data_IF_285337942642
#
_entry.id   IF_285337942642
#
_cell.length_a   1.000
_cell.length_b   1.000
_cell.length_c   1.000
_cell.angle_alpha   90.00
_cell.angle_beta   90.00
_cell.angle_gamma   90.00
#
_symmetry.space_group_name_H-M   'P 1'
#
loop_
_entity.id
_entity.type
_entity.pdbx_description
1 polymer ?
#
# COMPACT_ATOMS: atom_id res chain seq x y z
N UNK A 1 -46.06 -27.78 -10.31
CA UNK A 1 -44.89 -27.14 -11.25
C UNK A 1 -44.70 -25.37 -10.60
N UNK A 2 -45.58 -24.64 -10.33
CA UNK A 2 -44.90 -23.33 -9.59
C UNK A 2 -43.99 -23.18 -8.29
N UNK A 3 -44.13 -24.31 -7.85
CA UNK A 3 -43.57 -24.45 -6.32
C UNK A 3 -42.03 -24.11 -6.79
N UNK A 4 -41.39 -25.34 -7.46
CA UNK A 4 -40.11 -25.22 -7.55
C UNK A 4 -39.91 -23.86 -8.40
N UNK A 5 -40.26 -22.87 -9.11
CA UNK A 5 -39.71 -22.01 -9.71
C UNK A 5 -40.19 -21.03 -8.23
N UNK A 6 -40.64 -20.32 -7.02
CA UNK A 6 -40.09 -19.77 -6.56
C UNK A 6 -38.95 -20.18 -5.73
N UNK A 7 -38.97 -21.61 -5.83
CA UNK A 7 -37.39 -21.82 -5.02
C UNK A 7 -36.36 -21.42 -5.57
N UNK A 8 -36.44 -21.36 -7.03
CA UNK A 8 -34.92 -21.34 -7.69
C UNK A 8 -35.09 -19.76 -7.12
N UNK A 9 -36.23 -18.70 -7.71
CA UNK A 9 -36.30 -17.57 -7.13
C UNK A 9 -35.49 -17.19 -5.67
N UNK A 10 -35.72 -17.41 -5.11
CA UNK A 10 -35.48 -17.10 -3.65
C UNK A 10 -34.15 -17.78 -3.41
N UNK A 11 -33.95 -19.13 -4.10
CA UNK A 11 -31.90 -19.15 -3.86
C UNK A 11 -31.26 -18.37 -4.53
N UNK A 12 -31.69 -17.29 -6.20
CA UNK A 12 -30.73 -16.30 -6.25
C UNK A 12 -31.22 -15.37 -5.42
N UNK A 13 -32.04 -14.95 -5.26
CA UNK A 13 -32.44 -13.54 -4.54
C UNK A 13 -31.33 -13.71 -3.02
N UNK A 14 -31.01 -14.90 -2.31
CA UNK A 14 -30.42 -15.22 -1.68
C UNK A 14 -29.27 -15.04 -1.39
N UNK A 15 -28.71 -15.66 -2.34
CA UNK A 15 -27.26 -15.52 -3.17
C UNK A 15 -27.08 -14.18 -3.87
N UNK A 16 -27.85 -13.15 -4.19
CA UNK A 16 -27.74 -11.77 -4.52
C UNK A 16 -27.61 -11.21 -2.80
N UNK A 17 -28.38 -11.48 -2.11
CA UNK A 17 -28.60 -10.98 -0.70
C UNK A 17 -27.27 -11.05 0.44
N UNK A 18 -26.54 -12.36 -0.11
CA UNK A 18 -25.37 -12.70 0.45
C UNK A 18 -24.07 -12.16 -0.20
N UNK A 19 -24.04 -12.39 -1.53
CA UNK A 19 -22.89 -11.25 -1.83
C UNK A 19 -23.04 -9.71 -1.40
N UNK A 20 -24.34 -9.14 -1.06
CA UNK A 20 -24.59 -7.78 -0.91
C UNK A 20 -23.74 -8.02 0.65
N UNK A 21 -24.49 -8.66 1.32
CA UNK A 21 -24.22 -8.67 2.92
C UNK A 21 -22.64 -8.65 2.99
N UNK A 22 -21.76 -9.41 2.04
CA UNK A 22 -20.63 -9.45 2.19
C UNK A 22 -19.46 -8.29 1.81
N UNK A 23 -20.02 -7.73 0.44
CA UNK A 23 -19.70 -6.20 0.55
C UNK A 23 -19.83 -5.19 1.49
N UNK A 24 -20.67 -5.22 2.05
CA UNK A 24 -21.15 -4.10 3.25
C UNK A 24 -20.10 -4.50 4.22
N UNK A 25 -20.00 -5.73 4.41
CA UNK A 25 -18.98 -6.59 5.58
C UNK A 25 -17.80 -5.71 5.53
N UNK A 26 -17.05 -5.55 4.37
CA UNK A 26 -16.07 -5.41 3.70
C UNK A 26 -15.74 -3.57 4.03
N UNK A 27 -16.84 -3.28 3.51
CA UNK A 27 -17.06 -1.57 3.50
C UNK A 27 -17.24 -0.86 4.98
N UNK A 28 -17.74 -2.14 6.37
CA UNK A 28 -17.21 -1.46 7.68
C UNK A 28 -15.77 -2.16 7.89
N UNK A 29 -15.28 -2.54 7.82
CA UNK A 29 -13.65 -3.01 8.00
C UNK A 29 -13.30 -2.04 7.50
N UNK A 30 -13.28 -1.37 6.26
CA UNK A 30 -12.38 -0.03 5.57
C UNK A 30 -12.67 1.10 6.75
N UNK A 31 -13.75 1.02 7.23
CA UNK A 31 -14.15 2.34 8.25
C UNK A 31 -13.32 2.30 9.55
N UNK A 32 -13.39 0.65 10.03
CA UNK A 32 -12.99 0.59 11.36
C UNK A 32 -11.44 0.37 11.02
N UNK A 33 -11.04 -0.01 10.01
CA UNK A 33 -9.41 -0.22 9.77
C UNK A 33 -8.36 1.00 9.99
N UNK A 34 -9.36 2.37 9.44
CA UNK A 34 -8.45 3.45 9.11
C UNK A 34 -7.45 4.08 10.64
N UNK A 35 -6.73 3.54 11.22
CA UNK A 35 -5.62 3.98 12.53
C UNK A 35 -6.34 5.55 12.26
N UNK A 36 -6.38 5.85 13.42
CA UNK A 36 -6.18 7.45 13.51
C UNK A 36 -4.83 8.20 12.74
N UNK A 37 -5.35 8.40 11.16
CA UNK A 37 -4.19 9.12 10.98
C UNK A 37 -4.79 10.65 10.97
N UNK A 38 -3.09 10.59 11.75
CA UNK A 38 -3.11 12.61 11.86
C UNK A 38 -2.38 13.46 10.67
N UNK A 39 -2.83 14.47 10.30
CA UNK A 39 -2.63 15.01 9.13
C UNK A 39 -1.18 15.32 9.74
N UNK A 40 -0.72 15.53 8.09
CA UNK A 40 1.04 15.40 7.62
C UNK A 40 1.40 16.69 8.07
N UNK A 41 2.34 16.90 9.32
CA UNK A 41 3.06 18.43 9.68
C UNK A 41 4.04 18.09 8.59
N UNK A 42 3.72 19.43 7.83
CA UNK A 42 4.95 19.52 6.35
C UNK A 42 5.17 21.19 6.45
N UNK A 43 4.15 21.93 7.26
CA UNK A 43 4.72 23.29 6.68
C UNK A 43 6.21 23.81 7.24
N UNK A 44 6.49 23.06 7.70
CA UNK A 44 8.21 23.42 7.84
C UNK A 44 9.25 22.99 7.00
N UNK A 45 8.63 21.68 6.02
CA UNK A 45 9.53 21.30 4.50
C UNK A 45 9.32 22.70 3.12
N UNK A 46 9.79 22.49 2.60
CA UNK A 46 10.36 22.90 1.17
C UNK A 46 9.09 21.98 0.38
N UNK A 47 8.27 23.09 -0.59
CA UNK A 47 7.21 22.71 -1.81
C UNK A 47 8.05 20.82 -1.91
N UNK A 48 9.24 21.14 -3.05
CA UNK A 48 9.13 19.50 -3.02
C UNK A 48 9.21 18.41 -2.02
N UNK A 49 9.27 18.36 -0.95
CA UNK A 49 9.55 17.78 0.18
C UNK A 49 8.36 17.35 0.55
N UNK A 50 7.65 18.48 0.55
CA UNK A 50 5.88 18.17 1.20
C UNK A 50 5.28 17.35 0.27
N UNK A 51 5.42 17.61 -1.18
CA UNK A 51 4.92 16.72 -2.39
C UNK A 51 5.51 15.41 -1.81
N UNK A 52 6.66 15.39 -2.44
CA UNK A 52 7.08 13.72 -1.50
C UNK A 52 6.95 13.24 -0.56
N UNK A 53 6.58 13.79 0.73
CA UNK A 53 6.06 13.45 1.75
C UNK A 53 4.78 13.01 1.36
N UNK A 54 3.65 13.55 0.81
CA UNK A 54 2.20 13.21 0.46
C UNK A 54 2.09 12.16 -0.53
N UNK A 55 2.86 12.19 -1.59
CA UNK A 55 2.89 11.01 -2.54
C UNK A 55 3.59 9.66 -1.62
N UNK A 56 4.68 9.87 -0.96
CA UNK A 56 4.96 8.53 0.34
C UNK A 56 3.98 7.91 1.07
N UNK A 57 3.18 9.00 1.60
CA UNK A 57 2.03 8.59 2.24
C UNK A 57 0.78 7.87 1.36
N UNK A 58 0.70 8.56 0.28
CA UNK A 58 -0.39 8.11 -1.11
C UNK A 58 0.23 6.29 -1.05
N UNK A 59 1.41 6.50 -1.63
CA UNK A 59 2.04 4.94 -1.91
C UNK A 59 2.06 4.21 -0.51
N UNK A 60 2.44 4.30 0.64
CA UNK A 60 1.88 3.76 1.56
C UNK A 60 0.52 2.73 2.03
N UNK A 61 -0.02 3.98 1.90
CA UNK A 61 -2.09 3.23 1.73
C UNK A 61 -2.10 2.56 0.30
N UNK A 62 -1.73 2.92 -0.44
CA UNK A 62 -1.81 1.83 -1.37
C UNK A 62 -1.71 0.78 -1.56
N UNK A 63 0.01 0.31 -0.97
CA UNK A 63 0.13 -0.87 -0.80
C UNK A 63 -0.78 -1.68 0.80
N UNK A 64 -1.36 -0.62 1.62
CA UNK A 64 -1.53 -1.59 2.74
C UNK A 64 -3.11 -2.20 2.45
N UNK A 65 -3.79 -1.81 1.15
CA UNK A 65 -4.63 -3.14 0.65
C UNK A 65 -4.43 -4.00 0.55
N UNK A 66 -3.63 -3.92 -0.41
CA UNK A 66 -2.95 -5.44 -1.16
C UNK A 66 -2.39 -6.29 0.32
N UNK A 67 -1.65 -5.71 0.58
CA UNK A 67 -1.04 -5.85 2.49
C UNK A 67 -2.15 -7.00 3.14
N UNK A 68 -3.32 -6.42 3.34
CA UNK A 68 -4.22 -6.52 4.08
C UNK A 68 -4.96 -8.24 3.66
N UNK A 69 -5.13 -8.02 2.13
CA UNK A 69 -5.78 -9.08 1.26
C UNK A 69 -4.65 -10.09 1.24
N UNK A 70 -3.54 -10.24 1.24
CA UNK A 70 -2.46 -10.84 1.01
C UNK A 70 -2.65 -11.66 2.44
N UNK A 71 -2.95 -11.13 3.83
CA UNK A 71 -2.77 -11.34 5.22
C UNK A 71 -3.93 -12.30 5.02
N UNK A 72 -5.44 -12.10 4.61
CA UNK A 72 -6.26 -12.52 4.64
C UNK A 72 -6.60 -13.77 3.81
N UNK A 73 -5.90 -13.91 2.26
CA UNK A 73 -5.74 -14.80 1.70
C UNK A 73 -5.15 -16.12 2.00
N UNK A 74 -5.62 -17.18 3.33
CA UNK A 74 -5.20 -18.22 3.63
C UNK A 74 -6.17 -19.53 2.60
N UNK A 75 -7.33 -19.01 2.22
CA UNK A 75 -8.46 -19.93 1.74
C UNK A 75 -9.20 -19.74 0.81
N UNK A 76 -9.25 -19.86 -0.49
CA UNK A 76 -10.37 -19.50 -1.44
C UNK A 76 -10.81 -18.40 -2.14
N UNK A 77 -9.69 -17.46 -2.16
CA UNK A 77 -9.99 -16.05 -3.08
C UNK A 77 -11.02 -17.19 -4.64
N UNK A 78 -11.72 -16.23 -5.11
CA UNK A 78 -11.80 -16.57 -6.17
C UNK A 78 -10.69 -16.04 -7.73
N UNK A 79 -11.21 -16.50 -8.19
CA UNK A 79 -10.39 -16.10 -10.13
C UNK A 79 -10.05 -14.45 -10.09
N UNK A 80 -11.36 -14.01 -9.91
CA UNK A 80 -11.22 -12.77 -10.23
C UNK A 80 -10.53 -11.87 -9.21
N UNK A 81 -10.78 -12.15 -7.59
CA UNK A 81 -9.95 -11.19 -6.61
C UNK A 81 -8.35 -11.45 -6.71
N UNK A 82 -7.92 -12.59 -7.57
CA UNK A 82 -6.49 -12.63 -7.24
C UNK A 82 -6.15 -11.70 -8.90
N UNK A 83 -7.00 -11.49 -9.61
CA UNK A 83 -6.82 -10.75 -10.73
C UNK A 83 -7.13 -9.50 -10.42
N UNK A 84 -7.89 -8.89 -9.69
CA UNK A 84 -7.65 -7.87 -8.97
C UNK A 84 -6.45 -7.41 -8.34
N UNK A 85 -6.29 -8.40 -7.11
CA UNK A 85 -4.64 -8.52 -6.31
C UNK A 85 -3.36 -7.75 -7.34
N UNK A 86 -3.51 -8.65 -8.68
CA UNK A 86 -2.56 -8.36 -9.09
C UNK A 86 -2.21 -7.63 -10.08
N UNK A 87 -3.17 -6.47 -10.08
CA UNK A 87 -3.77 -5.25 -10.59
C UNK A 87 -3.27 -4.33 -9.67
N UNK A 88 -3.72 -4.25 -8.67
CA UNK A 88 -3.15 -3.44 -7.84
C UNK A 88 -1.33 -3.27 -6.81
N UNK A 89 -1.15 -4.15 -7.32
CA UNK A 89 0.26 -4.62 -7.16
C UNK A 89 1.23 -4.32 -8.25
N UNK A 90 0.31 -4.34 -9.52
CA UNK A 90 1.23 -3.76 -10.60
C UNK A 90 1.37 -2.04 -10.68
N UNK A 91 0.26 -1.67 -10.12
CA UNK A 91 -0.27 -0.67 -10.44
C UNK A 91 0.68 -0.07 -9.17
N UNK A 92 1.21 0.09 -7.98
CA UNK A 92 1.76 0.48 -7.05
C UNK A 92 3.11 0.20 -7.41
N UNK A 93 3.49 -1.02 -7.71
CA UNK A 93 5.13 -1.03 -8.23
C UNK A 93 5.13 0.01 -9.30
N UNK A 94 4.18 0.55 -10.19
CA UNK A 94 4.25 1.92 -11.13
C UNK A 94 4.95 2.58 -10.17
N UNK A 95 3.72 3.43 -9.36
CA UNK A 95 3.75 4.27 -8.16
C UNK A 95 5.22 4.24 -7.55
N UNK A 96 5.88 3.70 -7.49
CA UNK A 96 7.17 2.63 -6.43
C UNK A 96 8.11 3.54 -7.44
N UNK A 97 8.10 3.23 -8.83
CA UNK A 97 8.84 3.70 -10.07
C UNK A 97 9.13 4.99 -10.05
N UNK A 98 7.74 5.25 -9.96
CA UNK A 98 7.55 7.04 -9.84
C UNK A 98 8.15 7.69 -8.89
N UNK A 99 7.78 7.59 -7.66
CA UNK A 99 8.56 8.02 -6.62
C UNK A 99 9.81 7.71 -6.20
N UNK A 100 10.24 6.67 -6.56
CA UNK A 100 12.22 6.45 -7.04
C UNK A 100 12.62 7.26 -7.64
N UNK A 101 12.47 7.90 -9.49
CA UNK A 101 12.51 8.38 -9.65
C UNK A 101 12.55 10.03 -9.65
N UNK A 102 11.37 10.44 -8.66
CA UNK A 102 11.21 11.69 -8.15
C UNK A 102 12.39 11.85 -7.07
N UNK A 103 12.30 11.46 -6.44
CA UNK A 103 13.72 11.15 -4.68
C UNK A 103 15.23 11.30 -6.03
N UNK A 104 15.15 10.80 -6.74
CA UNK A 104 16.28 10.66 -7.94
C UNK A 104 16.65 12.33 -8.68
N UNK A 105 15.58 12.75 -8.75
CA UNK A 105 15.28 13.71 -9.61
C UNK A 105 15.35 15.56 -8.26
N UNK A 106 15.19 14.82 -6.66
CA UNK A 106 15.66 15.96 -6.04
C UNK A 106 16.95 17.01 -6.07
N UNK A 107 16.29 18.50 -5.76
CA UNK A 107 17.61 19.19 -5.52
C UNK A 107 18.78 18.50 -4.60
N UNK A 108 19.96 19.22 -4.58
CA UNK A 108 21.24 18.68 -3.83
C UNK A 108 20.50 19.62 -2.45
N UNK A 109 19.68 20.40 -2.16
CA UNK A 109 19.28 21.33 -0.77
C UNK A 109 18.30 20.17 -0.47
N UNK A 110 17.11 19.93 -0.94
CA UNK A 110 16.29 18.55 -0.45
C UNK A 110 17.13 17.63 -0.35
N UNK A 111 17.88 16.85 -1.05
CA UNK A 111 18.47 15.73 -0.40
C UNK A 111 19.10 15.58 0.50
N UNK A 112 20.10 17.11 1.04
CA UNK A 112 21.08 17.27 2.40
C UNK A 112 19.93 17.29 2.93
N UNK A 113 18.77 18.28 2.88
CA UNK A 113 17.73 17.97 4.48
C UNK A 113 17.74 16.77 4.24
N UNK A 114 17.02 16.07 3.44
CA UNK A 114 16.87 14.80 3.91
C UNK A 114 17.54 13.56 4.62
N UNK A 115 19.16 14.25 4.09
CA UNK A 115 20.05 13.14 5.07
C UNK A 115 20.02 13.92 6.69
N UNK A 116 20.15 15.12 6.62
CA UNK A 116 20.10 15.30 7.84
C UNK A 116 18.97 15.29 9.06
N UNK A 117 17.42 14.96 8.43
CA UNK A 117 16.59 14.47 9.47
C UNK A 117 16.39 12.60 9.39
N UNK A 118 17.77 12.39 8.63
CA UNK A 118 17.73 10.65 8.16
C UNK A 118 16.63 10.10 7.56
N UNK A 119 15.83 10.79 6.97
CA UNK A 119 15.26 10.40 5.76
C UNK A 119 15.72 9.42 4.42
N UNK A 120 15.93 8.51 4.50
CA UNK A 120 16.92 7.41 4.11
C UNK A 120 16.40 6.85 2.70
N UNK A 121 15.89 7.58 1.42
CA UNK A 121 15.13 6.48 -0.08
C UNK A 121 15.88 5.48 -0.46
N UNK A 122 16.86 5.25 -0.02
CA UNK A 122 18.16 4.22 -0.60
C UNK A 122 17.39 2.85 0.18
N UNK A 123 16.99 2.82 1.38
CA UNK A 123 16.29 1.77 1.75
C UNK A 123 15.23 0.99 1.29
N UNK A 124 14.23 2.26 0.74
CA UNK A 124 12.85 2.14 -0.39
C UNK A 124 13.28 1.30 -1.58
N UNK A 125 14.28 1.81 -2.01
CA UNK A 125 14.78 1.58 -3.19
C UNK A 125 15.44 0.22 -3.09
N UNK A 126 16.30 -0.17 -2.58
CA UNK A 126 16.98 -1.37 -2.39
C UNK A 126 15.93 -2.44 -2.06
N UNK A 127 14.96 -2.27 -1.27
CA UNK A 127 13.89 -3.15 -1.17
C UNK A 127 13.17 -3.07 -2.45
N UNK A 128 12.91 -2.80 -3.26
CA UNK A 128 12.40 -2.43 -4.25
C UNK A 128 13.17 -3.40 -5.20
N UNK A 129 14.00 -3.21 -6.06
CA UNK A 129 15.74 -3.56 -6.63
C UNK A 129 15.33 -4.89 -5.79
N UNK A 130 15.31 -5.40 -4.90
CA UNK A 130 15.46 -6.78 -4.78
C UNK A 130 14.07 -7.91 -5.26
N UNK A 131 12.89 -7.14 -5.45
CA UNK A 131 11.96 -7.72 -5.96
C UNK A 131 12.33 -7.21 -7.49
N UNK A 132 12.98 -7.16 -8.21
CA UNK A 132 13.42 -6.97 -9.32
C UNK A 132 12.56 -5.60 -10.01
N UNK A 133 12.28 -4.82 -9.09
CA UNK A 133 11.35 -3.72 -9.69
C UNK A 133 10.35 -3.80 -10.08
N UNK A 134 9.79 -5.42 -9.71
CA UNK A 134 8.07 -5.84 -10.06
C UNK A 134 7.61 -6.67 -8.96
N UNK A 135 6.19 -6.31 -8.08
CA UNK A 135 5.94 -6.58 -6.95
C UNK A 135 4.90 -8.49 -7.53
N UNK A 136 4.99 -8.67 -8.59
CA UNK A 136 4.46 -9.58 -8.92
C UNK A 136 4.96 -10.72 -9.12
N UNK A 137 6.36 -11.08 -9.05
CA UNK A 137 7.34 -11.82 -9.18
C UNK A 137 6.52 -12.99 -8.21
N UNK A 138 6.62 -14.16 -9.12
CA UNK A 138 6.94 -15.74 -8.08
C UNK A 138 8.45 -15.96 -7.36
N UNK A 139 7.61 -16.07 -6.31
CA UNK A 139 8.47 -16.64 -5.47
C UNK A 139 9.72 -17.31 -5.83
N UNK A 140 11.15 -16.94 -5.35
CA UNK A 140 12.29 -17.74 -5.85
C UNK A 140 12.40 -18.53 -4.22
N UNK A 141 13.35 -19.43 -4.91
CA UNK A 141 13.84 -20.36 -3.44
C UNK A 141 14.22 -19.78 -2.71
N UNK A 142 13.90 -19.80 -1.48
CA UNK A 142 14.66 -19.13 -0.11
C UNK A 142 13.89 -18.03 -0.14
N UNK A 143 13.41 -17.43 -0.85
CA UNK A 143 12.58 -16.17 -0.79
C UNK A 143 11.61 -15.93 0.61
N UNK A 144 11.31 -14.57 1.33
CA UNK A 144 10.12 -15.05 2.35
C UNK A 144 9.02 -14.65 1.74
N UNK A 145 7.64 -14.95 2.08
CA UNK A 145 6.51 -14.93 1.25
C UNK A 145 6.49 -13.38 1.04
N UNK A 146 5.46 -13.09 -0.41
CA UNK A 146 5.03 -11.68 -0.44
C UNK A 146 4.55 -10.67 0.41
N UNK A 147 3.71 -11.35 0.96
CA UNK A 147 3.43 -10.52 2.19
C UNK A 147 4.38 -9.69 3.06
N UNK A 148 5.56 -10.40 3.19
CA UNK A 148 6.66 -10.15 4.43
C UNK A 148 7.61 -9.05 3.77
N UNK A 149 7.84 -9.32 2.65
CA UNK A 149 8.62 -8.19 1.73
C UNK A 149 7.56 -7.24 1.53
N UNK A 150 6.33 -6.98 1.41
CA UNK A 150 5.67 -5.91 1.30
C UNK A 150 5.47 -5.16 2.24
N UNK A 151 5.04 -6.04 3.36
CA UNK A 151 5.88 -5.00 4.83
C UNK A 151 6.89 -4.86 4.94
N UNK A 152 8.20 -5.38 4.83
CA UNK A 152 9.30 -4.44 4.44
C UNK A 152 8.92 -2.74 3.89
N UNK A 153 8.98 -2.74 2.59
CA UNK A 153 8.68 -2.10 1.49
C UNK A 153 7.90 -0.67 2.58
N UNK A 154 6.64 -0.93 3.15
CA UNK A 154 5.44 -0.40 3.71
C UNK A 154 6.15 0.01 4.94
N UNK A 155 6.98 -0.36 5.95
CA UNK A 155 7.13 -0.69 7.31
C UNK A 155 8.38 0.88 6.40
N UNK A 156 9.38 0.92 5.85
CA UNK A 156 10.59 1.89 5.39
C UNK A 156 9.63 3.10 4.71
N UNK A 157 8.79 2.93 4.09
CA UNK A 157 8.09 4.15 3.71
C UNK A 157 7.25 4.83 4.52
N UNK A 158 7.13 4.11 5.96
CA UNK A 158 6.03 4.82 6.75
C UNK A 158 7.15 5.39 7.84
N UNK A 159 8.65 4.85 8.30
CA UNK A 159 10.04 5.32 8.75
C UNK A 159 10.28 6.58 7.69
N UNK A 160 10.38 6.56 6.03
CA UNK A 160 11.02 7.60 5.38
C UNK A 160 9.66 9.00 6.15
N UNK A 161 7.95 8.57 6.06
CA UNK A 161 7.22 9.44 6.44
C UNK A 161 7.17 10.38 7.81
N UNK A 162 7.82 9.59 8.97
CA UNK A 162 7.83 9.67 9.67
C UNK A 162 9.17 11.16 10.47
N UNK A 163 10.36 10.26 9.56
CA UNK A 163 11.39 11.23 9.35
C UNK A 163 11.40 12.34 8.91
N UNK A 164 10.56 12.76 7.47
CA UNK A 164 10.36 13.76 6.66
C UNK A 164 9.51 15.10 7.70
N UNK A 165 8.63 14.19 8.63
CA UNK A 165 7.83 15.25 9.33
C UNK A 165 8.47 15.58 10.66
N UNK A 166 9.74 15.27 11.20
CA UNK A 166 10.48 15.73 11.92
C UNK A 166 11.12 16.72 11.74
N UNK A 167 11.20 17.81 12.41
CA UNK A 167 12.17 19.19 11.92
C UNK A 167 13.53 18.26 12.44
N UNK A 168 14.46 18.79 12.01
CA UNK A 168 16.25 18.84 12.14
C UNK A 168 16.26 19.46 13.48
N UNK A 169 17.31 18.43 14.34
CA UNK A 169 17.65 18.61 15.55
C UNK A 169 18.51 20.28 16.01
N UNK A 170 18.45 21.03 16.04
CA UNK A 170 18.82 22.53 15.93
C UNK A 170 20.18 22.59 16.60
N UNK A 171 20.34 21.70 17.27
CA UNK A 171 21.51 21.07 17.85
C UNK A 171 22.93 20.52 17.41
N UNK A 172 22.32 19.59 16.48
CA UNK A 172 23.05 19.00 15.02
C UNK A 172 24.22 19.86 14.48
#
# INVERSE_FOLDING_TARGET
MTFWVYLVVAAIAALGLFQTMRGQARSRRYLESSAEEHPLQLSHLPRGLQALARDTRALRLSLEGPLRELAEGGGGAMFSEFDELQQRLRDAARELGDWVHEVERLSQTDAAYMRDVGAEPGRVRGLFEEEGWSLERKREAGQPALRVRLEAIVRELELFEERLQTPPDPYR
#
